data_IF_933747139478
#
_entry.id   IF_933747139478
#
_cell.length_a   1.000
_cell.length_b   1.000
_cell.length_c   1.000
_cell.angle_alpha   90.00
_cell.angle_beta   90.00
_cell.angle_gamma   90.00
#
_symmetry.space_group_name_H-M   'P 1'
#
loop_
_entity.id
_entity.type
_entity.pdbx_description
1 polymer ?
#
# COMPACT_ATOMS: atom_id res chain seq x y z
N UNK A 1 -12.14 -4.89 6.19
CA UNK A 1 -12.64 -3.80 5.98
C UNK A 1 -11.35 -2.89 6.42
N UNK A 2 -11.06 -2.10 5.49
CA UNK A 2 -9.58 -1.30 5.77
C UNK A 2 -10.24 -0.44 7.32
N UNK A 3 -9.03 -0.29 8.33
CA UNK A 3 -9.55 0.67 9.03
C UNK A 3 -8.96 1.92 9.50
N UNK A 4 -7.57 1.90 9.14
CA UNK A 4 -6.25 2.55 9.10
C UNK A 4 -5.59 2.43 8.01
N UNK A 5 -4.97 3.56 7.60
CA UNK A 5 -3.49 3.21 6.25
C UNK A 5 -2.36 4.42 6.81
N UNK A 6 -1.71 4.19 7.74
CA UNK A 6 -0.45 4.39 7.73
C UNK A 6 0.87 4.61 6.57
N UNK A 7 1.11 5.84 6.38
CA UNK A 7 1.63 5.87 4.72
C UNK A 7 2.92 6.43 5.60
N UNK A 8 4.19 6.42 5.33
CA UNK A 8 5.48 7.27 5.26
C UNK A 8 6.39 7.16 4.24
N UNK A 9 6.71 8.29 3.89
CA UNK A 9 7.90 8.02 2.73
C UNK A 9 7.61 7.41 1.71
N UNK A 10 6.28 7.44 1.00
CA UNK A 10 5.94 6.75 -0.54
C UNK A 10 5.26 7.74 -1.10
N UNK A 11 6.08 7.55 -2.18
CA UNK A 11 5.70 8.26 -3.47
C UNK A 11 5.45 10.08 -3.24
N UNK A 12 4.29 10.54 -3.31
CA UNK A 12 4.20 11.76 -3.27
C UNK A 12 3.60 12.32 -1.68
N UNK A 13 3.77 11.52 -0.53
CA UNK A 13 3.51 11.23 0.65
C UNK A 13 4.88 11.16 1.67
N UNK A 14 5.40 12.18 2.41
CA UNK A 14 6.01 11.98 3.65
C UNK A 14 5.45 11.49 4.82
N UNK A 15 4.20 11.90 5.04
CA UNK A 15 3.19 10.95 5.85
C UNK A 15 1.92 11.06 5.88
N UNK A 16 1.49 10.09 6.00
CA UNK A 16 -0.15 10.38 5.97
C UNK A 16 -1.11 8.96 6.71
N UNK A 17 -1.47 9.77 7.56
CA UNK A 17 -2.10 8.68 8.73
C UNK A 17 -3.75 9.13 8.59
N UNK A 18 -4.40 7.90 7.82
CA UNK A 18 -6.16 7.81 7.51
C UNK A 18 -6.42 6.62 8.57
N UNK A 19 -7.88 7.53 8.64
CA UNK A 19 -8.95 6.56 9.34
C UNK A 19 -10.13 6.31 8.19
N UNK A 20 -10.84 5.30 8.06
CA UNK A 20 -11.62 4.97 7.34
C UNK A 20 -13.17 5.03 8.34
N UNK A 21 -14.18 5.67 7.45
CA UNK A 21 -15.48 5.19 7.56
C UNK A 21 -15.93 4.07 7.21
N UNK A 22 -16.94 3.47 7.91
CA UNK A 22 -17.54 2.30 7.64
C UNK A 22 -18.67 1.89 6.13
N UNK A 23 -19.06 3.16 5.65
CA UNK A 23 -19.63 3.03 4.62
C UNK A 23 -18.76 4.22 3.33
N UNK A 24 -19.15 5.00 3.29
CA UNK A 24 -18.43 5.94 2.22
C UNK A 24 -17.27 6.82 3.01
N UNK A 25 -15.95 6.61 1.68
CA UNK A 25 -15.23 7.24 2.07
C UNK A 25 -14.92 8.47 0.80
N UNK A 26 -14.73 9.59 0.83
CA UNK A 26 -14.91 10.62 0.16
C UNK A 26 -13.08 11.27 0.09
N UNK A 27 -12.00 10.94 -1.27
CA UNK A 27 -11.21 11.39 -1.31
C UNK A 27 -11.11 12.76 -2.05
N UNK A 28 -10.78 13.76 -1.91
CA UNK A 28 -10.74 15.13 -2.69
C UNK A 28 -9.37 15.70 -2.93
N UNK A 29 -9.01 16.24 -3.71
CA UNK A 29 -7.99 16.79 -3.95
C UNK A 29 -7.57 17.21 -5.27
N UNK A 30 -6.32 18.92 -5.55
CA UNK A 30 -5.77 18.82 -6.53
C UNK A 30 -5.01 17.61 -7.25
N UNK A 31 -4.92 17.75 -8.76
CA UNK A 31 -4.18 16.63 -9.49
C UNK A 31 -2.87 16.52 -9.26
N UNK A 32 -2.14 15.53 -9.28
CA UNK A 32 -0.83 14.91 -8.90
C UNK A 32 -1.01 14.99 -7.04
N UNK A 33 -1.90 15.19 -6.12
CA UNK A 33 -1.77 15.36 -4.92
C UNK A 33 -2.04 13.38 -4.17
N UNK A 34 -1.42 12.57 -4.97
CA UNK A 34 -1.44 11.25 -4.44
C UNK A 34 -3.05 10.36 -4.59
N UNK A 35 -3.95 11.08 -4.79
CA UNK A 35 -5.53 10.15 -4.83
C UNK A 35 -5.42 8.57 -5.27
N UNK A 36 -4.82 8.85 -6.42
CA UNK A 36 -4.72 7.16 -7.22
C UNK A 36 -3.85 6.41 -6.44
N UNK A 37 -2.58 7.17 -5.45
CA UNK A 37 -1.03 6.38 -5.00
C UNK A 37 -2.28 6.03 -3.73
N UNK A 38 -2.89 6.46 -3.23
CA UNK A 38 -3.54 5.89 -2.03
C UNK A 38 -4.14 5.13 -2.22
N UNK A 39 -5.63 5.22 -3.18
CA UNK A 39 -5.79 3.93 -3.77
C UNK A 39 -5.67 2.54 -3.81
N UNK A 40 -4.65 2.52 -4.78
CA UNK A 40 -3.68 1.93 -5.29
C UNK A 40 -2.95 1.02 -3.73
N UNK A 41 -2.07 1.72 -2.96
CA UNK A 41 -1.89 1.41 -1.87
C UNK A 41 -2.70 0.66 -1.05
N UNK A 42 -3.96 1.25 -0.39
CA UNK A 42 -5.14 0.38 0.15
C UNK A 42 -5.40 -0.75 -0.39
N UNK A 43 -5.65 -1.01 -2.22
CA UNK A 43 -5.97 -1.99 -2.95
C UNK A 43 -4.58 -3.08 -2.69
N UNK A 44 -3.58 -2.44 -2.81
CA UNK A 44 -2.55 -3.77 -2.80
C UNK A 44 -2.06 -4.24 -1.63
N UNK A 45 -3.03 -3.86 -0.51
CA UNK A 45 -2.52 -4.39 0.84
C UNK A 45 -3.49 -5.03 0.65
N UNK A 46 -4.80 -4.94 0.63
CA UNK A 46 -6.38 -5.63 0.56
C UNK A 46 -6.22 -6.65 -0.13
N UNK A 47 -6.10 -6.90 -1.05
CA UNK A 47 -5.60 -7.77 -2.29
C UNK A 47 -4.83 -9.17 -1.67
N UNK A 48 -3.59 -8.66 -1.42
CA UNK A 48 -2.42 -9.23 -0.84
C UNK A 48 -2.86 -10.25 0.67
N UNK A 49 -3.91 -9.33 1.31
CA UNK A 49 -4.44 -9.95 2.47
C UNK A 49 -5.47 -11.04 1.89
N UNK A 50 -5.86 -10.76 1.14
CA UNK A 50 -7.21 -11.83 0.78
C UNK A 50 -6.34 -12.70 -0.05
N UNK A 51 -5.35 -12.72 -1.19
CA UNK A 51 -4.90 -14.08 -1.69
C UNK A 51 -4.10 -14.69 -0.76
N UNK A 52 -3.43 -14.47 -0.02
CA UNK A 52 -2.89 -15.27 0.79
C UNK A 52 -3.55 -15.73 1.95
N UNK A 53 -4.63 -14.96 2.56
CA UNK A 53 -5.60 -15.45 3.24
C UNK A 53 -6.45 -16.97 2.57
N UNK A 54 -7.14 -16.69 1.13
CA UNK A 54 -7.76 -17.52 0.63
C UNK A 54 -7.25 -18.91 0.02
N UNK A 55 -5.64 -19.45 0.30
CA UNK A 55 -4.56 -20.49 -0.41
C UNK A 55 -5.71 -21.40 0.49
N UNK A 56 -5.82 -22.38 -0.58
CA UNK A 56 -6.12 -23.96 0.28
C UNK A 56 -5.03 -24.88 1.15
N UNK A 57 -4.38 -25.01 0.36
CA UNK A 57 -3.03 -25.36 1.41
C UNK A 57 -2.20 -25.03 2.41
N UNK A 58 -3.23 -23.37 3.11
CA UNK A 58 -2.43 -23.05 4.16
C UNK A 58 -3.42 -22.77 5.54
N UNK A 59 -4.56 -23.51 4.74
CA UNK A 59 -5.98 -22.98 5.72
C UNK A 59 -5.77 -23.14 6.90
N UNK A 60 -4.82 -24.06 7.70
CA UNK A 60 -5.13 -24.27 9.52
C UNK A 60 -3.76 -23.47 9.80
N UNK A 61 -2.87 -22.57 8.96
CA UNK A 61 -1.84 -21.28 9.65
C UNK A 61 -2.00 -20.29 9.09
N UNK A 62 -1.92 -19.46 10.16
CA UNK A 62 -1.82 -17.57 9.36
C UNK A 62 -0.43 -17.56 8.62
N UNK A 63 -0.70 -16.70 7.47
CA UNK A 63 0.13 -16.55 6.99
C UNK A 63 1.40 -15.49 7.51
N UNK A 64 2.64 -15.91 7.46
CA UNK A 64 3.50 -15.56 7.95
C UNK A 64 3.86 -14.41 7.43
N UNK A 65 4.72 -13.38 8.08
CA UNK A 65 5.37 -12.33 7.97
C UNK A 65 6.06 -11.62 6.59
N UNK A 66 6.98 -13.04 6.39
CA UNK A 66 7.91 -13.43 5.51
C UNK A 66 6.81 -13.41 3.98
N UNK A 67 6.36 -14.15 4.26
CA UNK A 67 5.66 -14.50 3.00
C UNK A 67 4.18 -13.43 2.59
N UNK A 68 4.17 -12.52 3.39
CA UNK A 68 2.92 -11.04 3.47
C UNK A 68 3.96 -10.21 2.86
N UNK A 69 5.02 -10.09 3.07
CA UNK A 69 6.15 -8.96 2.92
C UNK A 69 6.52 -9.71 1.37
N UNK A 70 7.31 -10.68 1.16
CA UNK A 70 7.27 -11.04 -0.42
C UNK A 70 6.11 -10.88 -1.50
N UNK A 71 4.70 -11.35 -0.77
CA UNK A 71 3.39 -11.42 -2.08
C UNK A 71 3.13 -9.96 -1.94
N UNK A 72 3.12 -8.76 -1.12
CA UNK A 72 3.03 -7.23 -0.78
C UNK A 72 3.72 -6.70 -1.53
N UNK A 73 5.45 -7.09 -1.56
CA UNK A 73 5.85 -6.21 -2.54
C UNK A 73 5.96 -6.57 -4.23
N UNK A 74 5.62 -7.91 -4.34
CA UNK A 74 5.47 -8.32 -5.88
C UNK A 74 3.82 -7.62 -6.35
N UNK A 75 2.78 -7.63 -5.19
CA UNK A 75 1.85 -6.38 -5.48
C UNK A 75 2.19 -5.11 -5.97
N UNK A 76 2.66 -4.67 -4.82
CA UNK A 76 3.18 -3.28 -5.07
C UNK A 76 3.83 -2.75 -6.56
N UNK A 77 4.65 -3.79 -7.23
CA UNK A 77 5.66 -3.79 -8.34
C UNK A 77 4.53 -3.74 -9.29
N UNK A 78 3.42 -4.77 -9.14
CA UNK A 78 2.32 -5.42 -10.23
C UNK A 78 1.23 -4.27 -10.48
N UNK A 79 0.88 -3.25 -9.71
CA UNK A 79 0.17 -2.66 -9.24
C UNK A 79 0.65 -0.66 -9.54
N UNK A 80 1.78 -0.71 -9.08
CA UNK A 80 2.54 0.83 -9.51
C UNK A 80 3.37 0.73 -10.81
N UNK A 81 3.94 -0.69 -11.04
CA UNK A 81 5.01 -0.85 -12.19
C UNK A 81 5.93 0.26 -11.84
N UNK A 82 6.80 0.45 -11.28
CA UNK A 82 7.97 0.88 -10.87
C UNK A 82 9.25 0.24 -11.22
N UNK A 83 10.41 0.46 -12.04
CA UNK A 83 11.41 -0.32 -12.27
C UNK A 83 12.07 -0.90 -11.07
N UNK A 84 11.25 -0.52 -10.08
CA UNK A 84 12.60 -1.19 -8.57
C UNK A 84 11.45 -0.90 -7.75
N UNK A 85 10.85 -1.90 -6.65
CA UNK A 85 10.63 -1.51 -5.44
C UNK A 85 10.61 0.10 -4.74
N UNK A 86 12.28 0.53 -4.88
CA UNK A 86 12.89 1.54 -3.93
C UNK A 86 12.39 2.79 -4.75
N UNK A 87 11.87 2.89 -6.25
CA UNK A 87 11.47 3.96 -6.94
C UNK A 87 10.11 4.36 -6.35
N UNK A 88 9.01 3.28 -5.51
CA UNK A 88 8.31 3.94 -4.10
C UNK A 88 8.45 5.06 -3.31
N UNK A 89 9.56 4.68 -3.01
CA UNK A 89 10.09 5.76 -1.93
C UNK A 89 10.04 6.79 -2.32
N UNK A 90 9.48 7.97 -1.78
CA UNK A 90 9.40 9.21 -1.72
C UNK A 90 10.87 9.95 -1.65
N UNK A 91 11.09 10.03 -3.02
CA UNK A 91 12.22 11.06 -3.52
C UNK A 91 12.69 12.43 -2.87
N UNK A 92 13.31 12.32 -1.24
CA UNK A 92 14.32 13.39 -0.89
C UNK A 92 15.26 14.46 -1.84
N UNK A 93 15.01 15.63 -2.05
CA UNK A 93 15.69 16.13 -2.40
C UNK A 93 17.42 15.92 -1.88
N UNK A 94 18.42 15.78 -3.24
CA UNK A 94 19.64 15.16 -2.45
C UNK A 94 20.24 16.55 -1.98
N UNK A 95 20.55 16.42 -0.26
CA UNK A 95 21.08 17.01 0.94
C UNK A 95 20.50 18.36 1.09
N UNK A 96 18.92 18.07 1.67
CA UNK A 96 18.69 19.39 2.52
C UNK A 96 20.07 18.47 4.07
N UNK A 97 20.56 19.32 4.65
CA UNK A 97 21.17 19.18 5.66
C UNK A 97 20.98 18.06 6.64
#
# INVERSE_FOLDING_TARGET
MLKQLDIKEFTVFEEANLRFGKQLNVIVGENGAGKTHLLKLAYSGLATCWEEGSKPHLASSTPTKTILQKSLADKLLGVFRPETLGRLVRRKPGRGR
#
